data_IF_229691787004
#
_entry.id   IF_229691787004
#
_cell.length_a   1.000
_cell.length_b   1.000
_cell.length_c   1.000
_cell.angle_alpha   90.00
_cell.angle_beta   90.00
_cell.angle_gamma   90.00
#
_symmetry.space_group_name_H-M   'P 1'
#
loop_
_entity.id
_entity.type
_entity.pdbx_description
1 polymer ?
#
# COMPACT_ATOMS: atom_id res chain seq x y z
N UNK A 1 -10.54 18.00 16.76
CA UNK A 1 -9.36 17.59 17.94
C UNK A 1 -9.10 18.55 18.45
N UNK A 2 -8.84 18.39 19.81
CA UNK A 2 -8.95 19.07 20.85
C UNK A 2 -8.14 18.65 22.08
N UNK A 3 -6.87 17.86 21.55
CA UNK A 3 -6.25 17.09 22.68
C UNK A 3 -4.64 17.35 23.21
N UNK A 4 -4.40 18.60 21.54
CA UNK A 4 -3.08 18.94 21.80
C UNK A 4 -1.78 17.91 20.77
N UNK A 5 -2.73 16.68 20.35
CA UNK A 5 -1.79 15.87 19.66
C UNK A 5 -1.76 16.36 18.38
N UNK A 6 -0.22 15.91 18.01
CA UNK A 6 -0.31 16.06 16.41
C UNK A 6 -0.51 14.90 15.61
N UNK A 7 -1.38 14.71 14.20
CA UNK A 7 -1.81 13.62 14.23
C UNK A 7 -0.72 13.39 12.84
N UNK A 8 0.21 12.12 13.00
CA UNK A 8 0.62 11.48 11.87
C UNK A 8 -0.41 10.60 11.40
N UNK A 9 -0.44 10.52 10.10
CA UNK A 9 -1.13 9.59 9.73
C UNK A 9 -0.57 8.65 8.60
N UNK A 10 -0.95 7.04 8.28
CA UNK A 10 -0.55 6.26 7.34
C UNK A 10 -1.81 5.84 6.81
N UNK A 11 -1.61 5.67 5.05
CA UNK A 11 -2.25 5.28 4.37
C UNK A 11 -2.61 4.26 3.96
N UNK A 12 -1.91 3.04 4.06
CA UNK A 12 -1.25 2.14 4.14
C UNK A 12 -1.03 1.19 5.02
N UNK A 13 -1.66 0.37 5.66
CA UNK A 13 -0.96 -0.83 6.46
C UNK A 13 -1.77 -2.21 6.18
N UNK A 14 -1.75 -2.79 5.54
CA UNK A 14 -1.51 -4.11 5.38
C UNK A 14 -3.26 -4.59 4.82
N UNK A 15 -4.25 -3.25 4.41
CA UNK A 15 -5.29 -3.27 4.52
C UNK A 15 -6.31 -2.95 3.12
N UNK A 16 -5.47 -3.36 2.10
CA UNK A 16 -6.03 -3.38 0.76
C UNK A 16 -7.70 -3.97 0.59
N UNK A 17 -8.45 -2.77 -0.19
CA UNK A 17 -9.71 -3.24 -0.29
C UNK A 17 -9.54 -4.99 -1.19
N UNK A 18 -10.43 -5.77 -0.43
CA UNK A 18 -10.65 -7.14 -1.26
C UNK A 18 -11.30 -7.03 -2.53
N UNK A 19 -12.02 -6.21 -2.88
CA UNK A 19 -12.48 -5.85 -3.87
C UNK A 19 -11.20 -5.00 -4.93
N UNK A 20 -10.56 -4.66 -4.39
CA UNK A 20 -9.45 -4.11 -5.15
C UNK A 20 -8.20 -5.79 -5.37
N UNK A 21 -8.17 -6.07 -4.54
CA UNK A 21 -7.45 -7.68 -4.28
C UNK A 21 -8.14 -9.10 -5.12
N UNK A 22 -9.49 -9.05 -5.74
CA UNK A 22 -9.93 -9.66 -6.31
C UNK A 22 -9.54 -9.21 -7.98
N UNK A 23 -9.40 -7.93 -7.98
CA UNK A 23 -9.61 -7.30 -9.58
C UNK A 23 -8.16 -7.42 -9.71
N UNK A 24 -7.03 -7.06 -9.21
CA UNK A 24 -5.86 -6.68 -9.89
C UNK A 24 -4.43 -7.84 -9.09
N UNK A 25 -5.56 -8.98 -8.38
CA UNK A 25 -4.38 -9.84 -7.46
C UNK A 25 -3.82 -9.23 -6.31
N UNK A 26 -4.22 -8.40 -5.76
CA UNK A 26 -3.42 -7.69 -4.91
C UNK A 26 -2.71 -6.34 -5.38
N UNK A 27 -1.41 -5.95 -4.90
CA UNK A 27 -0.21 -4.71 -5.06
C UNK A 27 0.30 -5.20 -6.79
N UNK A 28 0.06 -6.32 -7.57
CA UNK A 28 0.89 -6.43 -8.22
C UNK A 28 0.35 -6.32 -9.82
N UNK A 29 -0.94 -5.52 -9.71
CA UNK A 29 -1.35 -4.34 -10.97
C UNK A 29 -0.82 -3.08 -10.87
N UNK A 30 0.06 -2.83 -11.93
CA UNK A 30 0.12 -0.59 -12.03
C UNK A 30 -0.97 -0.31 -11.65
N UNK A 31 -2.60 -0.94 -12.36
CA UNK A 31 -3.76 0.03 -11.99
C UNK A 31 -4.10 0.21 -10.70
N UNK A 32 -3.47 -0.80 -9.50
CA UNK A 32 -3.75 -0.44 -8.29
C UNK A 32 -2.93 0.63 -7.96
N UNK A 33 -1.92 1.44 -8.68
CA UNK A 33 -1.15 2.83 -7.85
C UNK A 33 -1.82 3.33 -8.21
N UNK A 34 -2.23 3.59 -9.17
CA UNK A 34 -3.63 4.72 -9.74
C UNK A 34 -4.49 4.76 -8.72
N UNK A 35 -5.15 4.06 -8.34
CA UNK A 35 -6.10 3.60 -7.45
C UNK A 35 -6.17 4.39 -5.96
N UNK A 36 -4.70 3.86 -5.57
CA UNK A 36 -4.10 4.65 -4.24
C UNK A 36 -3.60 5.87 -4.35
N UNK A 37 -3.38 6.31 -5.68
CA UNK A 37 -3.04 7.85 -5.90
C UNK A 37 -4.18 8.77 -5.39
N UNK A 38 -5.32 8.22 -5.98
CA UNK A 38 -6.60 8.94 -5.79
C UNK A 38 -6.81 9.15 -4.89
N UNK A 39 -6.72 7.73 -3.82
CA UNK A 39 -7.37 7.55 -2.50
C UNK A 39 -6.68 8.68 -1.86
N UNK A 40 -4.96 8.88 -1.84
CA UNK A 40 -4.20 9.91 -1.39
C UNK A 40 -4.51 10.99 -1.08
N UNK A 41 -4.80 11.16 -3.02
CA UNK A 41 -5.21 12.62 -2.88
C UNK A 41 -6.61 13.24 -2.51
N UNK A 42 -7.54 11.92 -2.19
CA UNK A 42 -8.70 12.40 -1.78
C UNK A 42 -8.56 12.79 0.34
N UNK A 43 -7.84 12.05 0.63
CA UNK A 43 -7.62 11.90 1.93
C UNK A 43 -6.43 13.30 2.26
N UNK A 44 -5.45 14.02 1.06
CA UNK A 44 -5.10 14.89 1.38
C UNK A 44 -5.89 16.18 1.21
N UNK A 45 -6.88 15.89 0.17
CA UNK A 45 -7.99 17.31 0.64
C UNK A 45 -9.14 17.12 1.19
N UNK A 46 -9.20 16.23 2.04
CA UNK A 46 -10.17 15.95 2.89
C UNK A 46 -9.53 16.15 4.30
N UNK A 47 -8.45 15.71 4.61
CA UNK A 47 -7.96 15.95 5.95
C UNK A 47 -6.60 16.86 6.21
N UNK A 48 -6.27 17.29 5.29
CA UNK A 48 -4.58 18.27 4.46
C UNK A 48 -4.63 19.17 5.44
N UNK A 49 -6.16 20.14 5.89
CA UNK A 49 -6.12 20.91 6.89
C UNK A 49 -5.50 20.79 8.38
N UNK A 50 -5.65 19.66 8.97
CA UNK A 50 -5.05 19.05 10.19
C UNK A 50 -4.03 17.96 10.17
N UNK A 51 -3.87 17.32 8.79
CA UNK A 51 -2.97 16.46 9.32
C UNK A 51 -1.50 16.74 8.21
N UNK A 52 -0.09 17.07 9.00
CA UNK A 52 0.91 17.54 7.66
C UNK A 52 2.00 16.46 8.01
N UNK A 53 1.50 15.20 8.87
CA UNK A 53 2.80 14.54 8.43
C UNK A 53 1.94 13.41 7.93
N UNK A 54 2.23 12.52 7.39
CA UNK A 54 1.59 11.94 5.94
C UNK A 54 2.51 10.18 5.61
N UNK A 55 2.46 9.00 6.06
CA UNK A 55 3.09 7.73 5.14
C UNK A 55 1.81 7.20 4.48
N UNK A 56 2.84 7.17 3.66
CA UNK A 56 2.13 6.52 2.04
C UNK A 56 2.19 5.10 2.90
N UNK A 57 2.84 3.86 3.15
CA UNK A 57 2.83 2.63 3.10
C UNK A 57 3.80 2.34 4.99
N UNK A 58 2.97 1.40 5.61
CA UNK A 58 3.75 0.88 6.88
C UNK A 58 4.76 -0.25 6.09
N UNK A 59 5.99 0.09 6.76
CA UNK A 59 6.63 -1.12 6.33
C UNK A 59 6.77 -2.29 5.19
N UNK A 60 6.80 -1.27 3.66
CA UNK A 60 6.28 -1.96 2.44
C UNK A 60 7.25 -3.41 2.36
N UNK A 61 8.32 -3.44 2.59
CA UNK A 61 9.22 -4.83 2.74
C UNK A 61 8.55 -5.74 3.58
N UNK A 62 7.74 -5.44 4.48
CA UNK A 62 6.87 -6.56 5.30
C UNK A 62 5.51 -6.86 4.78
N UNK A 63 4.99 -5.89 3.64
CA UNK A 63 3.98 -6.35 2.45
C UNK A 63 4.48 -7.70 1.43
N UNK A 64 5.79 -7.05 1.13
CA UNK A 64 6.09 -7.79 -0.17
C UNK A 64 6.24 -9.08 0.31
N UNK A 65 7.36 -9.25 1.69
CA UNK A 65 7.92 -10.72 2.09
C UNK A 65 6.61 -11.42 2.74
N UNK A 66 6.12 -11.09 3.92
CA UNK A 66 4.58 -12.22 4.35
C UNK A 66 3.58 -11.96 3.48
N UNK A 67 3.40 -11.61 2.42
CA UNK A 67 2.63 -11.33 1.83
C UNK A 67 2.54 -12.07 0.69
N UNK A 68 3.43 -11.62 0.14
CA UNK A 68 3.89 -12.77 -1.13
C UNK A 68 4.79 -13.75 -1.54
N UNK A 69 5.95 -13.45 -0.31
CA UNK A 69 7.27 -14.15 -0.68
C UNK A 69 6.63 -15.55 0.04
N UNK A 70 6.69 -15.40 1.34
CA UNK A 70 6.27 -16.59 2.58
C UNK A 70 4.93 -17.30 2.59
N UNK A 71 3.59 -15.81 1.91
CA UNK A 71 2.58 -16.17 2.34
C UNK A 71 1.65 -15.78 3.13
N UNK A 72 2.24 -15.70 4.97
CA UNK A 72 2.08 -16.00 5.68
C UNK A 72 1.00 -14.70 5.90
N UNK A 73 0.96 -13.16 5.72
CA UNK A 73 0.03 -12.39 5.62
C UNK A 73 -0.99 -12.60 4.43
N UNK A 74 -2.52 -12.36 4.43
CA UNK A 74 -3.12 -11.56 3.39
C UNK A 74 -2.14 -10.91 2.41
N UNK A 75 -2.40 -10.98 1.09
CA UNK A 75 -3.04 -12.42 0.45
C UNK A 75 -3.17 -13.36 0.38
N UNK A 76 -1.75 -14.07 1.43
CA UNK A 76 -1.58 -15.42 1.30
C UNK A 76 -0.90 -16.00 -0.29
N UNK A 77 -0.30 -14.70 -1.19
CA UNK A 77 0.02 -15.56 -2.34
C UNK A 77 1.44 -15.75 -2.15
N UNK A 78 1.69 -17.20 -2.52
CA UNK A 78 3.02 -17.69 -2.00
C UNK A 78 3.54 -17.36 -3.88
N UNK A 79 3.97 -16.24 -3.75
CA UNK A 79 5.01 -16.00 -5.56
C UNK A 79 6.07 -16.74 -5.54
N UNK A 80 6.74 -17.17 -4.50
CA UNK A 80 8.12 -17.85 -4.85
C UNK A 80 7.75 -19.32 -5.31
N UNK A 81 6.82 -19.51 -5.78
CA UNK A 81 6.40 -21.00 -6.85
C UNK A 81 5.92 -20.71 -8.36
N UNK A 82 5.74 -19.28 -8.36
CA UNK A 82 4.92 -18.80 -10.25
C UNK A 82 6.81 -18.33 -11.03
N UNK A 83 7.92 -18.53 -10.59
CA UNK A 83 8.81 -18.00 -11.77
C UNK A 83 8.62 -16.81 -12.37
N UNK A 84 7.05 -16.34 -12.40
CA UNK A 84 6.90 -15.06 -13.06
C UNK A 84 7.29 -13.67 -12.72
N UNK A 85 6.82 -13.53 -11.43
CA UNK A 85 7.25 -12.07 -10.55
C UNK A 85 7.90 -12.15 -9.70
N UNK A 86 9.81 -11.33 -9.66
CA UNK A 86 10.02 -11.05 -8.58
C UNK A 86 9.37 -10.09 -7.26
N UNK A 87 9.73 -10.64 -6.38
CA UNK A 87 9.32 -9.84 -5.43
C UNK A 87 9.55 -8.52 -4.98
N UNK A 88 10.53 -8.58 -5.75
CA UNK A 88 11.22 -6.52 -6.55
C UNK A 88 10.11 -5.84 -7.11
N UNK A 89 9.16 -6.37 -7.68
CA UNK A 89 8.24 -6.08 -8.30
C UNK A 89 6.96 -5.23 -7.37
N UNK A 90 6.44 -5.48 -6.37
CA UNK A 90 5.52 -5.09 -5.23
C UNK A 90 6.62 -4.11 -4.58
N UNK A 91 7.51 -3.97 -4.20
CA UNK A 91 8.51 -3.24 -4.04
C UNK A 91 8.32 -1.42 -5.08
N UNK A 92 9.01 -2.37 -5.99
CA UNK A 92 8.91 -0.96 -7.18
C UNK A 92 7.72 -0.54 -7.50
N UNK A 93 6.63 -0.82 -7.20
CA UNK A 93 4.79 -0.44 -7.44
C UNK A 93 5.15 0.31 -6.66
N UNK A 94 5.40 0.17 -5.08
CA UNK A 94 5.48 0.98 -3.66
C UNK A 94 6.67 1.97 -3.81
N UNK A 95 7.47 1.62 -3.98
CA UNK A 95 8.71 2.71 -4.53
C UNK A 95 7.76 4.24 -5.67
N UNK A 96 7.39 3.49 -6.91
CA UNK A 96 6.94 4.33 -7.96
C UNK A 96 6.12 5.36 -7.79
N UNK A 97 5.01 4.98 -6.32
CA UNK A 97 4.44 5.94 -5.39
C UNK A 97 5.27 7.37 -5.09
N UNK A 98 6.55 7.08 -4.66
CA UNK A 98 7.02 8.05 -4.07
C UNK A 98 7.49 9.01 -4.92
N UNK A 99 7.11 8.84 -6.10
CA UNK A 99 7.45 9.51 -7.15
C UNK A 99 6.71 10.59 -7.98
N UNK A 100 5.79 10.74 -7.21
CA UNK A 100 4.55 11.41 -8.07
C UNK A 100 3.83 13.00 -6.68
#
# INVERSE_FOLDING_TARGET
MNTGITPHANLYHYDLPLALQEKYLDLLDRQVIQDFADYAVFCFKTFGDRVKTWMAFNEPRVVAAFGFDNGINPPNLEIALMETLPPSLILQHIIDFKSC
#
